data_IF_159171038667
#
_entry.id   IF_159171038667
#
_cell.length_a   1.000
_cell.length_b   1.000
_cell.length_c   1.000
_cell.angle_alpha   90.00
_cell.angle_beta   90.00
_cell.angle_gamma   90.00
#
_symmetry.space_group_name_H-M   'P 1'
#
loop_
_entity.id
_entity.type
_entity.pdbx_description
1 polymer ?
#
# COMPACT_ATOMS: atom_id res chain seq x y z
N UNK A 1 -12.62 -58.56 11.16
CA UNK A 1 -11.32 -57.73 11.29
C UNK A 1 -11.61 -57.08 9.99
N UNK A 2 -11.81 -55.75 10.95
CA UNK A 2 -11.91 -54.88 9.63
C UNK A 2 -10.03 -53.95 9.44
N UNK A 3 -9.82 -54.15 7.63
CA UNK A 3 -8.68 -53.91 7.53
C UNK A 3 -8.59 -52.40 7.33
N UNK A 4 -7.73 -51.73 7.76
CA UNK A 4 -7.81 -50.48 7.95
C UNK A 4 -6.67 -50.01 6.56
N UNK A 5 -7.07 -49.85 5.83
CA UNK A 5 -6.01 -49.92 4.26
C UNK A 5 -5.81 -47.85 5.17
N UNK A 6 -4.66 -47.83 5.54
CA UNK A 6 -3.99 -46.31 5.71
C UNK A 6 -3.70 -45.86 3.72
N UNK A 7 -4.05 -45.42 3.43
CA UNK A 7 -4.24 -44.04 2.09
C UNK A 7 -3.64 -43.35 2.38
N UNK A 8 -2.19 -43.05 1.55
CA UNK A 8 -1.09 -41.61 1.63
C UNK A 8 -2.04 -41.20 1.23
N UNK A 9 -2.68 -40.57 1.14
CA UNK A 9 -3.31 -39.58 0.55
C UNK A 9 -2.39 -38.18 0.51
N UNK A 10 -1.62 -37.61 -0.05
CA UNK A 10 -1.06 -36.51 -0.96
C UNK A 10 -2.38 -35.10 -0.57
N UNK A 11 -2.69 -34.57 0.71
CA UNK A 11 -3.53 -33.49 0.43
C UNK A 11 -2.57 -32.50 0.16
N UNK A 12 -1.47 -32.21 -0.03
CA UNK A 12 -0.38 -31.25 -0.16
C UNK A 12 0.35 -31.41 -1.16
N UNK A 13 -0.45 -30.52 -2.53
CA UNK A 13 0.43 -30.35 -3.99
C UNK A 13 1.70 -30.41 -3.84
N UNK A 14 2.61 -30.72 -4.96
CA UNK A 14 4.20 -30.73 -4.50
C UNK A 14 4.34 -29.18 -4.70
N UNK A 15 5.25 -29.29 -4.53
CA UNK A 15 5.86 -27.37 -4.23
C UNK A 15 5.80 -26.46 -5.52
N UNK A 16 6.15 -27.01 -6.85
CA UNK A 16 6.09 -26.76 -7.66
C UNK A 16 4.61 -26.20 -7.97
N UNK A 17 3.55 -26.98 -7.99
CA UNK A 17 1.96 -26.78 -8.06
C UNK A 17 1.20 -25.72 -7.17
N UNK A 18 2.10 -26.16 -5.74
CA UNK A 18 1.87 -24.96 -4.92
C UNK A 18 1.92 -23.66 -5.17
N UNK A 19 3.19 -23.33 -5.09
CA UNK A 19 3.70 -22.47 -6.34
C UNK A 19 3.23 -21.22 -7.28
N UNK A 20 2.58 -22.53 -8.19
CA UNK A 20 2.19 -21.74 -9.39
C UNK A 20 0.35 -21.23 -8.97
N UNK A 21 -0.11 -22.13 -8.12
CA UNK A 21 -1.79 -22.09 -7.57
C UNK A 21 -1.72 -21.04 -6.67
N UNK A 22 -1.28 -20.20 -5.84
CA UNK A 22 -0.86 -19.21 -5.28
C UNK A 22 -0.01 -17.96 -6.05
N UNK A 23 0.30 -18.03 -7.68
CA UNK A 23 0.82 -17.07 -8.08
C UNK A 23 -0.52 -16.07 -8.40
N UNK A 24 -1.62 -16.57 -8.78
CA UNK A 24 -2.90 -15.58 -9.34
C UNK A 24 -3.28 -15.19 -8.26
N UNK A 25 -2.82 -14.72 -6.93
CA UNK A 25 -3.50 -13.61 -6.37
C UNK A 25 -3.10 -12.48 -5.98
N UNK A 26 -2.13 -11.97 -7.05
CA UNK A 26 -1.87 -10.61 -7.31
C UNK A 26 -2.30 -9.83 -8.81
N UNK A 27 -3.43 -9.67 -9.28
CA UNK A 27 -3.01 -8.75 -10.77
C UNK A 27 -2.08 -8.01 -11.13
N UNK A 28 -1.68 -6.71 -10.29
CA UNK A 28 -0.72 -6.01 -10.54
C UNK A 28 0.77 -6.15 -9.93
N UNK A 29 1.74 -6.05 -10.96
CA UNK A 29 3.64 -6.29 -10.12
C UNK A 29 3.49 -5.03 -9.19
N UNK A 30 3.09 -3.77 -9.27
CA UNK A 30 3.01 -2.74 -7.79
C UNK A 30 2.66 -3.03 -6.45
N UNK A 31 0.97 -3.57 -6.49
CA UNK A 31 0.87 -4.59 -5.27
C UNK A 31 1.89 -5.26 -5.20
N UNK A 32 2.03 -6.48 -5.94
CA UNK A 32 2.77 -7.52 -5.56
C UNK A 32 4.55 -7.13 -4.86
N UNK A 33 4.95 -6.19 -4.90
CA UNK A 33 6.18 -5.39 -4.60
C UNK A 33 5.79 -5.03 -3.05
N UNK A 34 4.93 -4.04 -2.91
CA UNK A 34 4.38 -3.96 -1.54
C UNK A 34 4.08 -5.26 -0.80
N UNK A 35 3.97 -6.09 -1.22
CA UNK A 35 3.94 -7.15 -0.20
C UNK A 35 5.53 -7.41 0.74
N UNK A 36 6.46 -7.62 -0.66
CA UNK A 36 7.98 -7.54 0.00
C UNK A 36 8.33 -6.27 0.62
N UNK A 37 8.14 -5.57 0.88
CA UNK A 37 8.66 -4.00 1.49
C UNK A 37 7.22 -4.35 2.95
N UNK A 38 6.06 -4.48 2.51
CA UNK A 38 5.72 -4.62 3.76
C UNK A 38 6.18 -5.35 5.00
N UNK A 39 6.97 -6.48 4.49
CA UNK A 39 7.44 -7.63 5.50
C UNK A 39 8.78 -6.44 6.06
N UNK A 40 9.74 -5.79 5.11
CA UNK A 40 10.55 -5.17 5.49
C UNK A 40 10.25 -3.40 6.69
N UNK A 41 9.15 -3.52 6.48
CA UNK A 41 7.81 -2.49 7.06
C UNK A 41 8.00 -2.93 8.85
N UNK A 42 7.38 -4.04 8.56
CA UNK A 42 7.30 -4.95 9.86
C UNK A 42 8.09 -5.17 10.74
N UNK A 43 8.94 -5.49 10.36
CA UNK A 43 10.33 -5.63 10.79
C UNK A 43 10.37 -4.41 11.58
N UNK A 44 10.83 -3.14 11.21
CA UNK A 44 11.53 -2.13 11.39
C UNK A 44 10.13 -1.61 12.67
N UNK A 45 9.05 -1.87 12.25
CA UNK A 45 7.82 -1.33 13.48
C UNK A 45 7.94 -2.57 14.61
N UNK A 46 8.35 -3.52 13.99
CA UNK A 46 8.65 -4.46 15.92
C UNK A 46 9.63 -4.33 16.62
N UNK A 47 11.15 -4.24 16.16
CA UNK A 47 11.75 -3.87 16.58
C UNK A 47 12.06 -2.22 16.94
N UNK A 48 11.41 -1.81 16.96
CA UNK A 48 11.80 0.34 16.62
C UNK A 48 13.04 1.15 16.32
N UNK A 49 13.05 0.14 15.36
CA UNK A 49 14.22 0.86 13.89
C UNK A 49 13.90 1.75 13.12
N UNK A 50 15.22 2.69 12.97
CA UNK A 50 14.45 3.26 11.61
C UNK A 50 15.18 2.74 10.33
N UNK A 51 14.43 2.38 9.75
CA UNK A 51 14.81 1.37 8.03
C UNK A 51 15.25 1.90 6.96
N UNK A 52 15.76 1.29 6.42
CA UNK A 52 16.38 1.28 5.05
C UNK A 52 15.60 0.62 4.32
N UNK A 53 15.43 1.15 3.08
CA UNK A 53 15.04 -0.07 1.87
C UNK A 53 15.52 0.34 0.89
N UNK A 54 16.31 -0.62 -0.07
CA UNK A 54 16.70 -0.56 -1.34
C UNK A 54 16.26 -1.39 -2.30
N UNK A 55 15.30 -0.88 -3.17
CA UNK A 55 14.65 -1.95 -4.70
C UNK A 55 15.61 -1.63 -5.68
N UNK A 56 16.03 -2.42 -6.19
CA UNK A 56 16.77 -2.43 -7.30
C UNK A 56 15.80 -3.09 -8.53
N UNK A 57 15.75 -2.54 -9.82
CA UNK A 57 15.19 -3.29 -11.05
C UNK A 57 15.76 -3.03 -12.11
N UNK A 58 16.65 -4.17 -12.55
CA UNK A 58 17.38 -4.92 -13.59
C UNK A 58 16.39 -5.11 -14.64
N UNK A 59 16.71 -4.12 -15.77
CA UNK A 59 16.17 -5.42 -16.94
C UNK A 59 17.05 -5.49 -17.95
N UNK A 60 16.69 -7.01 -18.46
CA UNK A 60 17.26 -7.78 -19.34
C UNK A 60 16.40 -8.33 -20.64
N UNK A 61 15.27 -7.18 -20.97
CA UNK A 61 14.38 -7.36 -22.47
C UNK A 61 13.22 -7.78 -22.42
N UNK A 62 13.49 -9.26 -21.92
CA UNK A 62 12.43 -10.43 -21.64
C UNK A 62 11.93 -10.75 -20.42
N UNK A 63 12.58 -10.57 -19.40
CA UNK A 63 12.51 -10.13 -17.54
C UNK A 63 13.16 -8.61 -17.14
N UNK A 64 12.45 -8.77 -15.45
CA UNK A 64 13.33 -7.62 -14.64
C UNK A 64 13.56 -8.68 -13.51
N UNK A 65 14.85 -8.50 -13.41
CA UNK A 65 15.69 -8.88 -12.21
C UNK A 65 14.87 -7.98 -10.89
N UNK A 66 14.14 -8.57 -9.98
CA UNK A 66 13.72 -7.79 -8.80
C UNK A 66 14.57 -7.99 -7.76
N UNK A 67 15.23 -7.05 -6.67
CA UNK A 67 16.02 -6.85 -5.29
C UNK A 67 15.26 -6.16 -4.99
N UNK A 68 15.04 -6.46 -3.31
CA UNK A 68 14.14 -5.70 -2.36
C UNK A 68 15.51 -6.38 -1.46
N UNK A 69 16.04 -5.09 -0.73
CA UNK A 69 16.90 -5.47 0.09
C UNK A 69 16.81 -4.53 1.36
N UNK A 70 16.90 -5.00 2.73
CA UNK A 70 16.36 -3.90 3.60
C UNK A 70 18.06 -4.15 4.86
N UNK A 71 18.01 -3.38 5.80
CA UNK A 71 18.85 -3.41 7.04
C UNK A 71 17.78 -4.00 8.09
N UNK A 72 17.00 -4.24 8.39
CA UNK A 72 16.27 -5.01 9.03
C UNK A 72 17.27 -5.62 10.74
N UNK A 73 16.45 -6.31 11.00
CA UNK A 73 17.26 -7.70 12.34
C UNK A 73 17.19 -9.07 11.32
N UNK A 74 16.87 -9.24 10.08
CA UNK A 74 16.87 -10.52 9.42
C UNK A 74 16.15 -11.26 9.84
N UNK A 75 15.71 -12.26 9.16
CA UNK A 75 14.94 -13.81 9.46
C UNK A 75 15.10 -14.38 10.58
N UNK A 76 14.58 -14.34 11.88
CA UNK A 76 15.15 -15.16 12.70
C UNK A 76 14.59 -16.71 12.39
N UNK A 77 13.34 -17.06 11.42
CA UNK A 77 12.51 -18.24 11.57
C UNK A 77 12.51 -18.44 10.00
N UNK A 78 13.48 -18.82 9.27
CA UNK A 78 13.10 -19.13 7.37
C UNK A 78 12.16 -19.56 7.64
N UNK A 79 12.07 -20.81 8.08
CA UNK A 79 11.02 -22.05 8.37
C UNK A 79 9.43 -21.33 8.03
N UNK A 80 9.20 -21.14 9.33
CA UNK A 80 8.23 -19.79 9.50
C UNK A 80 7.78 -19.05 8.45
N UNK A 81 8.99 -18.58 7.97
CA UNK A 81 8.79 -17.44 6.73
C UNK A 81 8.28 -17.59 5.84
N UNK A 82 9.08 -18.92 5.44
CA UNK A 82 8.70 -20.21 3.77
C UNK A 82 7.09 -21.29 3.92
N UNK A 83 7.24 -21.17 5.06
CA UNK A 83 5.54 -21.72 5.58
C UNK A 83 4.35 -21.38 5.23
N UNK A 84 3.37 -21.96 4.60
CA UNK A 84 2.50 -21.31 4.14
C UNK A 84 1.73 -21.18 5.56
N UNK A 85 0.60 -19.99 5.83
CA UNK A 85 -0.07 -19.73 6.70
C UNK A 85 0.53 -19.83 7.92
N UNK A 86 2.11 -19.95 8.17
CA UNK A 86 2.60 -19.49 9.36
C UNK A 86 3.09 -18.42 9.78
N UNK A 87 3.12 -17.98 10.72
CA UNK A 87 3.94 -16.39 11.05
C UNK A 87 5.44 -16.24 11.52
N UNK A 88 6.43 -15.62 10.91
CA UNK A 88 7.57 -16.05 11.42
C UNK A 88 7.77 -14.75 12.14
N UNK A 89 6.86 -13.37 12.44
CA UNK A 89 7.24 -12.90 13.70
C UNK A 89 5.99 -12.31 14.37
N UNK A 90 6.29 -11.26 15.24
CA UNK A 90 5.34 -11.13 16.10
C UNK A 90 3.96 -10.60 15.34
N UNK A 91 3.05 -10.36 15.58
CA UNK A 91 1.68 -9.61 15.07
C UNK A 91 2.08 -8.45 14.86
N UNK A 92 2.07 -8.06 13.53
CA UNK A 92 2.23 -6.47 13.13
C UNK A 92 1.09 -6.47 12.78
N UNK A 93 0.52 -5.35 12.17
CA UNK A 93 -1.15 -5.50 11.85
C UNK A 93 -0.57 -5.01 9.74
N UNK A 94 0.72 -5.13 9.47
CA UNK A 94 1.55 -5.03 8.23
C UNK A 94 1.20 -7.06 7.87
N UNK A 95 1.48 -7.35 8.87
CA UNK A 95 1.28 -8.78 8.83
C UNK A 95 0.44 -10.05 8.97
N UNK A 96 -0.49 -9.61 8.43
CA UNK A 96 -2.03 -10.28 9.14
C UNK A 96 -1.94 -11.74 8.90
N UNK A 97 -1.03 -12.14 7.96
CA UNK A 97 -1.87 -13.46 7.33
C UNK A 97 -0.77 -15.01 7.29
N UNK A 98 0.65 -14.45 7.72
CA UNK A 98 1.79 -14.84 7.17
C UNK A 98 1.87 -15.89 5.81
N UNK A 99 1.16 -14.84 4.96
CA UNK A 99 0.94 -15.28 3.15
C UNK A 99 2.05 -14.43 2.30
N UNK A 100 2.50 -13.06 2.89
CA UNK A 100 2.74 -12.14 1.66
C UNK A 100 3.56 -12.28 1.08
N UNK A 101 4.92 -12.97 1.81
CA UNK A 101 6.18 -13.33 0.95
C UNK A 101 6.26 -14.47 -0.06
N UNK A 102 5.33 -15.60 0.64
CA UNK A 102 5.38 -16.73 -0.72
C UNK A 102 4.41 -16.07 -1.90
N UNK A 103 3.30 -15.45 -1.30
CA UNK A 103 2.27 -14.91 -2.36
C UNK A 103 3.08 -13.95 -3.68
N UNK A 104 4.02 -13.28 -2.61
CA UNK A 104 4.82 -12.03 -3.72
C UNK A 104 5.75 -12.76 -4.43
N UNK A 105 6.75 -13.35 -3.92
CA UNK A 105 7.52 -14.58 -4.26
C UNK A 105 6.79 -15.37 -6.09
N UNK A 106 6.11 -16.15 -5.87
CA UNK A 106 4.97 -16.91 -6.66
C UNK A 106 4.52 -15.76 -7.88
N UNK A 107 3.80 -14.80 -7.09
CA UNK A 107 3.39 -13.93 -8.30
C UNK A 107 4.42 -12.85 -8.78
N UNK A 108 5.72 -12.55 -8.32
CA UNK A 108 6.40 -11.76 -9.25
C UNK A 108 6.83 -12.68 -10.44
N UNK A 109 7.15 -13.71 -9.78
CA UNK A 109 8.09 -15.09 -10.40
C UNK A 109 7.11 -15.47 -11.86
N UNK A 110 5.74 -15.25 -12.01
CA UNK A 110 4.60 -15.91 -12.27
C UNK A 110 4.37 -17.17 -12.31
N UNK A 111 4.90 -17.67 -11.14
CA UNK A 111 4.69 -19.24 -11.18
C UNK A 111 5.88 -20.25 -11.46
N UNK A 112 6.58 -19.49 -12.16
CA UNK A 112 7.67 -20.37 -12.92
C UNK A 112 8.63 -20.69 -11.54
N UNK A 113 8.76 -20.72 -10.39
CA UNK A 113 9.11 -21.12 -9.52
C UNK A 113 11.06 -21.59 -9.72
N UNK A 114 11.63 -20.44 -10.54
CA UNK A 114 12.89 -20.67 -10.51
C UNK A 114 13.57 -19.22 -10.36
N UNK A 115 15.03 -19.11 -10.45
CA UNK A 115 15.52 -17.62 -10.22
C UNK A 115 14.66 -16.54 -8.58
N UNK A 116 14.42 -17.34 -7.78
CA UNK A 116 14.61 -16.71 -6.85
C UNK A 116 15.66 -17.07 -5.23
N UNK A 117 15.51 -16.05 -4.44
CA UNK A 117 16.69 -16.22 -3.51
C UNK A 117 16.03 -15.38 -2.59
N UNK A 118 16.27 -16.22 -1.17
CA UNK A 118 16.17 -14.66 -0.19
C UNK A 118 17.87 -15.36 0.53
N UNK A 119 18.40 -14.20 1.04
CA UNK A 119 19.22 -14.35 2.02
C UNK A 119 18.90 -13.49 3.31
N UNK A 120 18.81 -13.95 4.45
CA UNK A 120 18.95 -13.16 5.77
C UNK A 120 20.32 -13.35 6.47
N UNK A 121 20.70 -12.48 7.45
CA UNK A 121 21.57 -12.05 8.58
C UNK A 121 21.11 -11.58 9.55
N UNK A 122 20.92 -12.34 10.90
CA UNK A 122 20.63 -11.95 12.07
C UNK A 122 21.78 -11.60 12.99
N UNK A 123 21.80 -10.96 13.99
CA UNK A 123 22.65 -10.43 14.80
C UNK A 123 23.81 -11.91 15.29
N UNK A 124 23.00 -12.85 15.28
CA UNK A 124 23.89 -14.24 15.54
C UNK A 124 24.47 -14.80 14.36
N UNK A 125 24.06 -14.60 13.67
CA UNK A 125 24.67 -14.58 11.86
C UNK A 125 25.75 -14.18 11.92
N UNK A 126 25.63 -12.64 11.96
CA UNK A 126 26.72 -11.81 12.05
C UNK A 126 27.57 -12.22 13.29
N UNK A 127 27.64 -12.46 14.06
CA UNK A 127 28.68 -12.61 14.87
C UNK A 127 29.25 -14.28 14.16
N UNK A 128 28.84 -14.91 13.90
CA UNK A 128 29.61 -16.10 13.42
C UNK A 128 30.46 -16.33 11.53
N UNK A 129 29.92 -14.54 11.36
CA UNK A 129 30.05 -14.14 10.05
C UNK A 129 29.90 -15.49 8.80
N UNK A 130 28.59 -14.79 8.97
CA UNK A 130 27.57 -15.94 8.03
C UNK A 130 26.38 -15.23 7.58
N UNK A 131 25.87 -15.82 6.92
CA UNK A 131 24.31 -15.44 6.43
C UNK A 131 23.67 -16.64 6.18
N UNK A 132 22.38 -16.91 5.78
CA UNK A 132 21.35 -18.18 5.71
C UNK A 132 20.91 -17.36 4.06
N UNK A 133 20.96 -18.73 3.15
CA UNK A 133 20.60 -18.54 2.24
C UNK A 133 19.93 -19.58 2.17
N UNK A 134 18.30 -19.01 1.40
CA UNK A 134 17.13 -20.04 0.76
C UNK A 134 16.88 -19.95 -0.72
N UNK A 135 16.93 -20.89 -1.65
CA UNK A 135 16.52 -20.48 -3.16
C UNK A 135 15.91 -21.21 -3.69
N UNK A 136 15.35 -21.14 -4.85
CA UNK A 136 14.47 -21.83 -5.95
C UNK A 136 15.26 -23.21 -6.24
N UNK A 137 14.24 -24.37 -6.29
CA UNK A 137 12.73 -24.46 -6.43
C UNK A 137 12.15 -24.20 -4.84
N UNK A 138 10.42 -24.22 -4.92
CA UNK A 138 9.84 -24.41 -3.18
C UNK A 138 9.56 -25.46 -3.35
N UNK A 139 9.95 -26.20 -2.00
CA UNK A 139 9.66 -27.36 -2.33
C UNK A 139 9.62 -27.74 -0.69
N UNK A 140 8.77 -29.06 0.11
CA UNK A 140 8.30 -29.26 1.10
C UNK A 140 10.26 -30.00 1.68
N UNK A 141 10.52 -29.36 2.64
CA UNK A 141 11.91 -29.13 3.43
C UNK A 141 12.80 -29.11 2.56
N UNK A 142 12.73 -27.72 2.03
CA UNK A 142 13.97 -27.43 0.75
C UNK A 142 15.15 -27.29 1.37
N UNK A 143 16.38 -27.06 1.27
CA UNK A 143 17.45 -26.78 1.68
C UNK A 143 17.45 -24.97 2.33
N UNK A 144 18.04 -24.71 3.70
CA UNK A 144 18.59 -23.84 4.11
C UNK A 144 19.90 -23.69 4.33
N UNK A 145 20.99 -23.13 3.52
CA UNK A 145 22.47 -23.02 3.36
C UNK A 145 22.59 -21.93 4.67
N UNK A 146 24.19 -22.06 5.61
CA UNK A 146 24.82 -21.13 6.15
C UNK A 146 25.75 -21.03 4.92
N UNK A 147 25.74 -19.50 5.15
CA UNK A 147 27.10 -19.51 3.99
C UNK A 147 28.44 -18.28 4.51
N UNK A 148 29.24 -18.38 4.93
CA UNK A 148 30.39 -17.81 5.41
C UNK A 148 30.33 -15.94 4.51
N UNK A 149 30.58 -15.28 5.42
CA UNK A 149 30.59 -13.93 4.99
C UNK A 149 29.61 -13.46 5.20
N UNK A 150 29.14 -11.73 4.39
CA UNK A 150 27.78 -11.14 4.88
C UNK A 150 26.50 -11.29 2.99
N UNK A 151 27.23 -11.83 2.51
CA UNK A 151 26.50 -11.50 1.61
C UNK A 151 26.05 -10.59 0.68
N UNK A 152 24.94 -10.46 0.13
CA UNK A 152 24.37 -9.11 -0.73
C UNK A 152 23.52 -8.21 0.57
N UNK A 153 23.63 -8.42 1.99
CA UNK A 153 23.20 -7.78 2.87
C UNK A 153 23.67 -6.65 3.45
N UNK A 154 23.05 -5.78 3.32
CA UNK A 154 23.18 -4.08 3.50
C UNK A 154 22.89 -3.97 5.15
N UNK A 155 24.65 -3.72 5.39
CA UNK A 155 24.71 -3.51 6.89
C UNK A 155 25.18 -4.69 7.93
N UNK A 156 25.21 -4.56 8.90
CA UNK A 156 25.52 -5.79 9.53
C UNK A 156 24.55 -6.93 9.73
N UNK A 157 23.34 -6.28 9.60
CA UNK A 157 21.61 -7.88 9.82
C UNK A 157 21.05 -7.13 8.26
N UNK A 158 19.85 -7.94 7.92
CA UNK A 158 18.75 -7.09 7.55
C UNK A 158 18.44 -8.86 6.63
N UNK A 159 17.61 -8.19 5.39
CA UNK A 159 17.42 -9.47 4.42
C UNK A 159 17.40 -8.93 2.93
N UNK A 160 17.98 -9.91 2.21
CA UNK A 160 17.65 -9.54 0.70
C UNK A 160 16.42 -10.56 -0.24
N UNK A 161 15.65 -9.77 -0.82
CA UNK A 161 14.82 -10.84 -1.42
C UNK A 161 15.41 -10.80 -3.06
N UNK A 162 15.51 -11.95 -3.33
CA UNK A 162 15.96 -11.33 -5.24
C UNK A 162 14.68 -12.48 -6.00
N UNK A 163 14.10 -11.95 -6.93
CA UNK A 163 13.21 -12.46 -7.74
C UNK A 163 13.35 -12.30 -9.50
N UNK A 164 13.31 -12.85 -9.76
CA UNK A 164 13.04 -12.80 -11.61
C UNK A 164 11.30 -12.33 -12.27
N UNK A 165 11.20 -11.76 -12.50
CA UNK A 165 10.13 -11.17 -12.93
C UNK A 165 9.75 -11.12 -14.39
N UNK A 166 9.33 -11.70 -14.70
CA UNK A 166 8.84 -11.71 -16.74
C UNK A 166 8.10 -10.67 -16.90
N UNK A 167 8.80 -10.11 -18.28
CA UNK A 167 8.78 -8.73 -18.82
C UNK A 167 6.60 -8.41 -18.55
N UNK A 168 5.96 -9.52 -19.04
CA UNK A 168 4.48 -9.57 -19.30
C UNK A 168 4.06 -8.92 -18.07
N UNK A 169 4.47 -9.62 -16.69
CA UNK A 169 4.15 -9.70 -15.45
C UNK A 169 4.49 -7.80 -15.09
N UNK A 170 5.75 -7.76 -15.03
CA UNK A 170 6.49 -6.57 -14.50
C UNK A 170 5.51 -5.83 -15.17
N UNK A 171 4.88 -5.54 -16.34
CA UNK A 171 4.50 -4.42 -17.37
C UNK A 171 2.78 -4.00 -17.20
N UNK A 172 2.49 -5.19 -16.13
CA UNK A 172 0.80 -5.09 -15.59
C UNK A 172 0.20 -3.91 -14.60
N UNK A 173 1.36 -2.74 -14.20
CA UNK A 173 1.66 -1.83 -13.50
C UNK A 173 1.24 -0.43 -14.17
N UNK A 174 0.24 -0.17 -14.72
CA UNK A 174 -0.10 0.93 -15.50
C UNK A 174 -1.92 1.42 -14.83
N UNK A 175 -1.90 2.42 -15.71
CA UNK A 175 -3.07 2.89 -15.29
C UNK A 175 -4.01 2.29 -16.31
N UNK A 176 -5.48 2.05 -15.77
CA UNK A 176 -6.55 1.66 -16.28
C UNK A 176 -6.72 2.45 -17.51
N UNK A 177 -6.66 3.96 -17.59
CA UNK A 177 -6.73 4.24 -18.76
C UNK A 177 -5.97 4.13 -19.64
N UNK A 178 -4.90 3.63 -19.69
CA UNK A 178 -3.89 3.05 -20.59
C UNK A 178 -3.98 2.02 -21.50
N UNK A 179 -4.03 2.09 -22.73
CA UNK A 179 -4.24 0.99 -23.46
C UNK A 179 -3.35 0.22 -23.63
N UNK A 180 -2.24 1.07 -24.00
CA UNK A 180 -1.11 0.69 -24.77
C UNK A 180 0.04 0.05 -23.42
N UNK A 181 0.73 -1.45 -23.54
CA UNK A 181 1.84 -1.33 -22.63
C UNK A 181 2.55 0.01 -22.02
N UNK A 182 2.88 -0.21 -21.27
CA UNK A 182 4.17 1.06 -20.42
C UNK A 182 5.39 0.28 -21.10
N UNK A 183 6.59 1.57 -20.84
CA UNK A 183 7.88 0.91 -21.17
C UNK A 183 8.44 0.71 -19.58
N UNK A 184 9.00 0.16 -19.79
CA UNK A 184 10.04 -0.25 -18.36
C UNK A 184 10.44 0.98 -17.57
N UNK A 185 11.01 2.16 -18.05
CA UNK A 185 11.13 3.78 -17.34
C UNK A 185 9.67 4.12 -17.19
N UNK A 186 8.70 4.33 -17.18
CA UNK A 186 7.33 4.35 -16.95
C UNK A 186 6.62 3.47 -15.89
N UNK A 187 7.21 2.14 -15.32
CA UNK A 187 6.89 1.13 -14.76
C UNK A 187 7.21 1.93 -13.38
N UNK A 188 8.72 2.19 -13.90
CA UNK A 188 9.75 2.61 -12.48
C UNK A 188 8.96 3.83 -12.23
N UNK A 189 8.40 4.69 -12.84
CA UNK A 189 7.93 6.05 -12.09
C UNK A 189 6.63 5.68 -11.92
N UNK A 190 5.54 5.13 -12.10
CA UNK A 190 4.73 4.46 -11.66
C UNK A 190 4.82 3.88 -10.31
N UNK A 191 5.87 2.69 -10.03
CA UNK A 191 6.26 2.43 -8.86
C UNK A 191 6.52 3.00 -7.95
N UNK A 192 7.33 4.00 -7.88
CA UNK A 192 7.88 5.49 -7.42
C UNK A 192 6.43 6.09 -6.76
N UNK A 193 5.41 6.36 -7.57
CA UNK A 193 4.03 7.02 -7.29
C UNK A 193 3.53 6.50 -6.19
N UNK A 194 3.24 4.80 -6.42
CA UNK A 194 2.44 3.53 -5.74
C UNK A 194 3.56 3.79 -3.85
N UNK A 195 4.93 3.54 -4.29
CA UNK A 195 5.26 3.44 -3.09
C UNK A 195 5.34 4.55 -1.80
N UNK A 196 5.02 6.05 -2.73
CA UNK A 196 5.52 7.04 -1.88
C UNK A 196 3.84 7.72 -1.68
N UNK A 197 2.90 6.83 -2.19
CA UNK A 197 0.76 6.73 -1.99
C UNK A 197 0.87 5.86 -0.52
N UNK A 198 1.27 4.55 -1.23
CA UNK A 198 1.22 3.54 -0.27
C UNK A 198 1.34 3.47 1.46
N UNK A 199 2.89 4.34 1.67
CA UNK A 199 3.44 4.50 2.69
C UNK A 199 3.30 5.72 2.97
N UNK A 200 2.51 6.90 2.24
CA UNK A 200 2.39 8.32 2.77
C UNK A 200 2.83 8.56 4.22
N UNK A 201 2.30 7.93 4.89
CA UNK A 201 1.86 8.21 6.94
C UNK A 201 3.18 7.78 7.17
N UNK A 202 4.21 6.88 7.04
CA UNK A 202 4.77 6.13 7.67
C UNK A 202 6.27 6.89 6.84
N UNK A 203 6.39 7.32 5.47
CA UNK A 203 7.36 8.13 5.28
C UNK A 203 7.81 9.51 5.57
N UNK A 204 5.87 10.31 5.73
CA UNK A 204 6.00 11.35 6.56
C UNK A 204 6.71 11.52 8.50
N UNK A 205 5.97 10.20 8.92
CA UNK A 205 6.64 9.96 10.36
C UNK A 205 8.15 9.52 10.30
N UNK A 206 8.90 9.05 9.27
CA UNK A 206 10.32 9.14 8.98
C UNK A 206 10.67 7.86 9.61
N UNK A 207 9.50 6.83 9.53
CA UNK A 207 9.84 5.26 10.18
C UNK A 207 11.24 4.63 9.39
N UNK A 208 10.99 4.80 7.69
CA UNK A 208 11.72 4.21 7.06
C UNK A 208 12.11 4.98 5.32
N UNK A 209 13.13 4.92 5.10
CA UNK A 209 13.26 5.38 3.20
C UNK A 209 13.57 4.34 2.71
N UNK A 210 12.88 4.23 1.11
CA UNK A 210 13.05 3.28 -0.04
C UNK A 210 13.95 4.22 -1.17
N UNK A 211 14.88 3.62 -1.00
CA UNK A 211 15.92 4.07 -2.34
C UNK A 211 15.39 2.64 -3.78
N UNK A 212 14.41 3.55 -5.14
CA UNK A 212 14.48 2.37 -6.37
C UNK A 212 15.47 3.06 -7.09
N UNK A 213 16.09 1.66 -7.31
CA UNK A 213 17.16 1.94 -8.69
C UNK A 213 16.48 1.33 -10.04
N UNK A 214 16.64 1.88 -10.86
CA UNK A 214 16.41 1.27 -12.74
C UNK A 214 17.49 1.35 -12.75
N UNK A 215 17.52 0.23 -13.66
CA UNK A 215 18.93 -0.43 -14.31
C UNK A 215 18.15 -0.67 -15.83
N UNK A 216 18.15 0.20 -17.04
CA UNK A 216 17.93 -0.28 -18.01
C UNK A 216 18.79 -1.36 -19.00
N UNK A 217 18.32 -1.91 -20.28
CA UNK A 217 18.95 -2.60 -20.81
C UNK A 217 20.37 -2.79 -20.98
N UNK A 218 20.98 -1.52 -21.33
CA UNK A 218 21.65 -1.01 -21.62
C UNK A 218 23.24 -0.31 -20.51
N UNK A 219 22.20 -0.68 -19.52
CA UNK A 219 23.04 -0.46 -18.41
C UNK A 219 22.71 0.64 -17.76
N UNK A 220 22.14 1.38 -18.07
CA UNK A 220 22.11 2.78 -17.39
C UNK A 220 21.05 2.91 -16.02
N UNK A 221 22.08 2.98 -15.28
CA UNK A 221 20.83 3.46 -13.54
C UNK A 221 20.83 4.44 -13.58
N UNK A 222 19.44 4.58 -12.80
CA UNK A 222 18.71 5.61 -12.20
C UNK A 222 17.95 5.51 -10.99
N UNK A 223 19.15 6.61 -10.14
CA UNK A 223 18.42 5.65 -8.46
C UNK A 223 17.88 6.69 -7.96
N UNK A 224 16.46 6.65 -7.33
CA UNK A 224 15.45 7.80 -6.62
C UNK A 224 15.19 7.58 -4.75
N UNK A 225 15.42 8.42 -4.54
CA UNK A 225 15.22 8.43 -2.83
C UNK A 225 14.05 8.90 -3.08
N UNK A 226 13.35 7.72 -1.89
CA UNK A 226 11.98 8.12 -2.07
C UNK A 226 11.92 8.13 -0.47
N UNK A 227 11.68 9.55 0.24
CA UNK A 227 11.80 10.22 1.62
C UNK A 227 10.48 10.79 1.49
N UNK A 228 9.74 11.48 0.77
CA UNK A 228 8.50 11.87 0.65
C UNK A 228 7.31 11.66 0.43
N UNK A 229 6.44 11.37 1.24
CA UNK A 229 5.10 11.10 0.93
C UNK A 229 4.44 11.52 -0.42
N UNK A 230 3.87 11.22 -0.76
CA UNK A 230 2.94 11.77 -1.77
C UNK A 230 1.37 12.06 -1.03
N UNK A 231 1.13 13.38 -1.18
CA UNK A 231 0.22 14.24 -0.10
C UNK A 231 -0.58 14.60 -1.44
N UNK A 232 -2.18 15.36 -0.99
CA UNK A 232 -3.03 15.69 -1.73
C UNK A 232 -2.52 16.95 -1.79
N UNK A 233 -2.91 18.05 -2.93
CA UNK A 233 -2.40 19.15 -3.29
C UNK A 233 -4.09 19.73 -2.48
N UNK A 234 -4.43 20.35 -1.54
CA UNK A 234 -5.30 20.47 -0.98
C UNK A 234 -6.20 22.08 -1.82
N UNK A 235 -7.17 21.92 -2.14
CA UNK A 235 -8.08 23.63 -2.53
C UNK A 235 -8.09 24.22 -1.39
N UNK A 236 -7.22 24.89 -1.11
CA UNK A 236 -8.10 25.88 0.21
C UNK A 236 -8.23 25.20 1.39
N UNK A 237 -8.31 24.98 2.61
CA UNK A 237 -8.48 24.47 4.08
C UNK A 237 -9.13 23.02 3.64
N UNK A 238 -8.55 21.98 4.47
CA UNK A 238 -8.98 20.45 4.71
C UNK A 238 -9.42 20.63 5.89
N UNK A 239 -10.58 20.32 6.61
CA UNK A 239 -11.19 19.82 7.24
C UNK A 239 -10.20 18.45 8.42
N UNK A 240 -9.78 18.61 9.15
CA UNK A 240 -8.78 17.83 10.03
C UNK A 240 -9.66 17.37 11.28
N UNK A 241 -10.14 16.02 11.33
CA UNK A 241 -10.33 15.95 12.83
C UNK A 241 -9.67 15.41 13.98
N UNK A 242 -10.07 15.90 14.97
CA UNK A 242 -8.98 15.49 16.38
C UNK A 242 -9.12 13.77 16.35
N UNK A 243 -8.03 13.12 16.91
CA UNK A 243 -7.77 11.80 16.59
C UNK A 243 -8.74 11.26 17.23
N UNK A 244 -9.64 10.34 16.92
CA UNK A 244 -11.08 9.53 17.91
C UNK A 244 -10.43 8.28 18.03
N UNK A 245 -10.93 7.61 19.48
CA UNK A 245 -11.02 6.33 19.84
C UNK A 245 -12.49 6.03 19.62
N UNK A 246 -12.41 4.88 18.92
CA UNK A 246 -14.01 4.47 18.58
C UNK A 246 -13.82 3.05 19.03
N UNK A 247 -14.78 1.67 19.02
CA UNK A 247 -15.28 0.48 19.05
C UNK A 247 -15.79 0.53 17.69
N UNK A 248 -15.33 -0.82 16.84
CA UNK A 248 -15.61 -1.42 15.53
C UNK A 248 -16.35 -2.34 15.67
N UNK A 249 -16.51 -2.85 17.28
CA UNK A 249 -17.05 -3.95 17.23
C UNK A 249 -16.47 -5.00 17.84
N UNK A 250 -14.99 -4.93 17.70
CA UNK A 250 -14.03 -5.86 18.69
C UNK A 250 -12.77 -5.56 19.29
N UNK A 251 -13.19 -4.40 19.47
CA UNK A 251 -12.14 -3.60 19.93
C UNK A 251 -11.74 -1.96 20.09
N UNK A 252 -11.07 -1.47 20.41
CA UNK A 252 -10.79 0.09 20.18
C UNK A 252 -9.74 0.23 19.52
N UNK A 253 -10.00 0.83 18.27
CA UNK A 253 -9.02 1.55 17.66
C UNK A 253 -8.73 3.10 17.31
N UNK A 254 -7.72 4.11 16.91
CA UNK A 254 -7.93 5.55 17.12
C UNK A 254 -8.10 5.80 15.29
N UNK A 255 -9.22 6.44 15.07
CA UNK A 255 -9.23 7.10 13.74
C UNK A 255 -8.42 8.24 13.39
N UNK A 256 -7.88 8.29 12.69
CA UNK A 256 -7.09 10.23 12.14
C UNK A 256 -8.08 10.26 11.05
N UNK A 257 -8.64 11.15 10.48
CA UNK A 257 -9.16 11.51 9.39
C UNK A 257 -8.95 12.97 8.87
N UNK A 258 -8.72 13.29 7.78
CA UNK A 258 -8.69 14.21 7.12
C UNK A 258 -9.88 14.95 6.04
N UNK A 259 -9.96 15.57 5.75
CA UNK A 259 -11.04 15.73 4.47
C UNK A 259 -10.78 17.26 3.56
N UNK A 260 -11.43 17.10 2.16
CA UNK A 260 -11.46 18.25 1.55
C UNK A 260 -11.55 18.07 0.01
N UNK A 261 -11.57 19.50 -0.71
CA UNK A 261 -11.20 19.58 -2.17
C UNK A 261 -9.55 19.63 -2.50
N UNK A 262 -9.49 18.62 -3.81
CA UNK A 262 -7.65 18.89 -4.02
C UNK A 262 -7.63 19.47 -5.30
N UNK A 263 -6.80 20.20 -5.38
CA UNK A 263 -6.21 20.33 -6.92
C UNK A 263 -6.32 19.23 -7.55
N UNK A 264 -6.30 19.24 -9.19
CA UNK A 264 -5.85 17.91 -9.83
C UNK A 264 -4.60 17.74 -10.06
N UNK A 265 -3.77 17.11 -10.23
CA UNK A 265 -2.75 16.45 -10.29
C UNK A 265 -2.75 16.08 -12.07
N UNK A 266 -1.77 16.77 -12.77
CA UNK A 266 -1.40 16.53 -14.27
C UNK A 266 -0.15 15.40 -14.00
N UNK A 267 0.83 15.34 -13.05
CA UNK A 267 1.96 14.80 -12.94
C UNK A 267 1.87 13.04 -12.23
N UNK A 268 0.55 12.95 -11.56
CA UNK A 268 0.37 11.73 -11.07
C UNK A 268 -0.07 10.86 -12.23
N UNK A 269 -0.20 9.50 -12.13
CA UNK A 269 -0.65 8.50 -13.34
C UNK A 269 -1.54 7.87 -12.59
N UNK A 270 -1.64 7.60 -11.10
CA UNK A 270 -3.00 6.82 -10.67
C UNK A 270 -3.45 7.92 -9.28
N UNK A 271 -2.90 8.48 -8.95
CA UNK A 271 -3.51 9.17 -7.25
C UNK A 271 -3.59 10.45 -7.43
N UNK A 272 -4.70 11.52 -6.97
CA UNK A 272 -4.50 12.81 -6.62
C UNK A 272 -4.90 13.89 -8.06
N UNK A 273 -5.49 12.39 -9.33
CA UNK A 273 -6.11 13.24 -10.45
C UNK A 273 -7.28 14.07 -10.48
N UNK A 274 -8.18 14.15 -9.35
CA UNK A 274 -9.26 15.08 -10.01
C UNK A 274 -10.43 14.15 -10.51
N UNK A 275 -10.30 12.64 -10.15
CA UNK A 275 -11.17 11.83 -11.32
C UNK A 275 -11.86 10.93 -10.68
N UNK A 276 -12.76 10.16 -11.19
CA UNK A 276 -13.93 9.21 -10.28
C UNK A 276 -13.52 8.48 -9.32
N UNK A 277 -11.58 7.63 -10.34
CA UNK A 277 -11.37 6.93 -9.68
C UNK A 277 -10.08 7.16 -8.69
N UNK A 278 -9.71 8.13 -8.37
CA UNK A 278 -8.90 8.79 -7.42
C UNK A 278 -9.08 9.54 -6.75
N UNK A 279 -11.07 9.65 -6.34
CA UNK A 279 -11.79 10.80 -5.83
C UNK A 279 -12.41 10.06 -4.40
N UNK A 280 -12.80 10.31 -3.29
CA UNK A 280 -13.45 9.45 -2.47
C UNK A 280 -13.06 9.45 -0.99
N UNK A 281 -12.82 8.47 -0.65
CA UNK A 281 -12.32 8.20 0.88
C UNK A 281 -11.15 7.31 0.38
N UNK A 282 -10.13 7.09 1.37
CA UNK A 282 -9.19 6.19 1.05
C UNK A 282 -8.88 5.89 2.46
N UNK A 283 -8.82 4.57 2.81
CA UNK A 283 -8.62 3.99 3.97
C UNK A 283 -7.17 3.34 4.09
N UNK A 284 -6.51 3.89 5.17
CA UNK A 284 -5.40 3.40 5.88
C UNK A 284 -5.46 2.55 7.02
N UNK A 285 -4.46 1.62 7.59
CA UNK A 285 -4.67 0.56 8.26
C UNK A 285 -3.00 0.98 8.60
N UNK A 286 -2.76 1.67 9.81
CA UNK A 286 -1.29 1.71 10.63
C UNK A 286 -0.60 2.33 9.78
N UNK A 287 -1.05 3.90 8.65
CA UNK A 287 -0.26 4.54 7.96
C UNK A 287 -0.13 3.78 6.87
N UNK A 288 -0.39 2.59 6.08
CA UNK A 288 -0.49 2.06 4.86
C UNK A 288 -1.89 2.17 4.37
N UNK A 289 -1.64 2.81 3.04
CA UNK A 289 -3.13 3.19 2.01
C UNK A 289 -3.31 1.02 1.50
N UNK A 290 -4.70 0.91 2.19
CA UNK A 290 -5.36 -0.27 1.78
C UNK A 290 -6.16 -0.02 0.45
N UNK A 291 -7.21 0.78 0.38
CA UNK A 291 -8.09 1.10 -0.42
C UNK A 291 -8.36 2.85 -0.96
N UNK A 292 -9.08 2.99 -2.25
CA UNK A 292 -9.05 4.28 -2.57
C UNK A 292 -10.08 4.48 -3.40
N UNK A 293 -11.17 5.53 -3.94
CA UNK A 293 -11.67 5.46 -4.68
C UNK A 293 -13.46 5.16 -3.59
N UNK A 294 -13.50 5.25 -2.71
CA UNK A 294 -14.43 4.40 -1.93
C UNK A 294 -15.84 5.56 -1.97
N UNK A 295 -16.42 6.14 -2.73
CA UNK A 295 -17.48 6.86 -2.62
C UNK A 295 -18.83 6.39 -2.66
N UNK A 296 -19.03 5.50 -3.56
CA UNK A 296 -20.17 4.29 -3.77
C UNK A 296 -20.64 3.44 -2.06
N UNK A 297 -19.38 3.25 -2.40
CA UNK A 297 -19.51 2.27 -0.95
C UNK A 297 -19.86 2.80 0.17
N UNK A 298 -19.47 3.47 0.39
CA UNK A 298 -19.66 4.61 1.51
C UNK A 298 -20.54 5.51 2.17
N UNK A 299 -21.18 6.55 0.97
CA UNK A 299 -22.18 7.46 0.99
C UNK A 299 -23.28 6.38 0.12
N UNK A 300 -23.27 5.66 -0.74
CA UNK A 300 -24.32 4.82 -1.21
C UNK A 300 -24.72 5.75 -2.75
N UNK A 301 -24.18 6.41 -3.09
CA UNK A 301 -23.89 7.80 -4.03
C UNK A 301 -23.12 7.57 -5.54
N UNK A 302 -23.89 7.56 -6.26
CA UNK A 302 -22.95 7.52 -7.59
C UNK A 302 -22.19 8.83 -7.73
N UNK A 303 -20.45 8.44 -8.14
CA UNK A 303 -20.19 9.87 -8.06
C UNK A 303 -19.97 10.56 -9.27
N UNK A 304 -20.74 11.65 -9.36
CA UNK A 304 -20.87 13.07 -10.05
C UNK A 304 -19.43 13.74 -10.77
N UNK A 305 -19.06 14.34 -12.07
CA UNK A 305 -18.03 14.35 -12.21
C UNK A 305 -17.84 15.95 -11.69
N UNK A 306 -18.50 16.82 -10.67
CA UNK A 306 -18.11 17.64 -10.24
C UNK A 306 -17.65 17.06 -8.65
N UNK A 307 -17.78 16.42 -8.22
CA UNK A 307 -17.39 15.81 -6.80
C UNK A 307 -15.62 15.18 -6.86
N UNK A 308 -15.28 14.89 -7.99
CA UNK A 308 -14.09 14.22 -8.44
C UNK A 308 -12.93 15.12 -7.69
N UNK A 309 -13.07 16.30 -7.36
CA UNK A 309 -12.01 16.67 -5.85
C UNK A 309 -12.47 16.08 -4.36
N UNK A 310 -13.30 15.96 -4.59
CA UNK A 310 -13.37 15.50 -2.76
C UNK A 310 -12.18 13.90 -2.76
N UNK A 311 -11.55 14.52 -1.46
CA UNK A 311 -10.30 13.14 -0.75
C UNK A 311 -11.02 13.28 0.58
N UNK A 312 -11.52 11.97 1.07
CA UNK A 312 -11.21 11.40 2.68
C UNK A 312 -10.21 10.63 3.09
N UNK A 313 -9.69 11.31 3.32
CA UNK A 313 -8.35 10.10 3.93
C UNK A 313 -8.35 9.74 5.26
N UNK A 314 -8.43 8.31 5.73
CA UNK A 314 -9.18 7.51 7.23
C UNK A 314 -7.87 6.89 7.44
N UNK A 315 -7.48 7.04 8.27
CA UNK A 315 -6.42 6.03 8.93
C UNK A 315 -7.03 5.70 10.26
N UNK A 316 -6.72 4.50 10.32
CA UNK A 316 -7.34 3.43 11.75
C UNK A 316 -5.80 3.02 11.78
N UNK A 317 -5.48 3.36 13.22
CA UNK A 317 -4.74 3.15 14.17
C UNK A 317 -4.55 2.27 15.51
N UNK A 318 -3.96 0.65 15.19
CA UNK A 318 -4.27 -0.06 15.97
C UNK A 318 -3.25 -1.45 16.49
N UNK A 319 -2.75 -1.74 17.42
CA UNK A 319 -1.49 -2.90 17.66
C UNK A 319 -2.46 -4.04 17.61
N UNK A 320 -3.75 -4.30 18.24
CA UNK A 320 -4.55 -5.39 17.84
C UNK A 320 -4.72 -5.75 16.65
N UNK A 321 -4.57 -6.60 15.53
CA UNK A 321 -4.66 -7.11 14.15
C UNK A 321 -6.80 -7.47 14.65
N UNK A 322 -6.85 -7.95 15.24
CA UNK A 322 -8.09 -8.24 15.68
C UNK A 322 -9.12 -7.02 15.55
N UNK A 323 -9.00 -5.99 16.04
CA UNK A 323 -9.62 -4.88 16.34
C UNK A 323 -9.90 -4.06 14.46
N UNK A 324 -8.61 -4.28 13.46
CA UNK A 324 -8.72 -3.69 12.50
C UNK A 324 -9.48 -4.44 11.47
N UNK A 325 -10.31 -3.61 10.77
CA UNK A 325 -10.90 -4.17 9.02
C UNK A 325 -10.36 -4.82 8.67
N UNK A 326 -10.75 -5.98 8.25
CA UNK A 326 -10.35 -7.39 7.68
C UNK A 326 -9.62 -6.70 5.88
N UNK A 327 -8.75 -6.96 5.31
CA UNK A 327 -8.29 -6.92 4.36
C UNK A 327 -8.28 -8.05 3.07
N UNK A 328 -8.40 -7.63 2.11
CA UNK A 328 -8.33 -8.91 1.26
C UNK A 328 -6.85 -9.66 1.37
N UNK A 329 -6.51 -10.03 1.12
CA UNK A 329 -4.92 -11.23 0.60
C UNK A 329 -3.96 -10.65 0.02
N UNK A 330 -4.49 -10.05 -1.09
CA UNK A 330 -3.69 -9.28 -1.49
C UNK A 330 -3.55 -7.80 -1.11
N UNK A 331 -3.90 -7.14 0.20
CA UNK A 331 -4.50 -5.95 0.76
C UNK A 331 -4.76 -4.94 -0.31
N UNK A 332 -5.31 -5.06 -1.32
CA UNK A 332 -5.86 -4.22 -2.17
C UNK A 332 -7.10 -3.46 -2.41
N UNK A 333 -7.86 -4.00 -1.38
CA UNK A 333 -9.02 -3.65 -0.57
C UNK A 333 -10.03 -4.28 0.70
N UNK A 334 -10.51 -3.68 1.13
CA UNK A 334 -11.15 -4.14 2.45
C UNK A 334 -12.22 -5.32 2.11
N UNK A 335 -12.36 -6.53 2.44
CA UNK A 335 -13.35 -7.35 3.11
C UNK A 335 -14.78 -6.91 2.82
N UNK A 336 -15.36 -6.72 2.13
CA UNK A 336 -16.93 -6.27 2.22
C UNK A 336 -18.00 -7.48 2.86
N UNK A 337 -17.52 -8.32 3.38
CA UNK A 337 -18.42 -9.46 4.52
C UNK A 337 -17.62 -9.08 5.55
N UNK A 338 -16.95 -8.06 5.77
CA UNK A 338 -16.37 -8.16 7.35
C UNK A 338 -17.54 -6.79 7.86
N UNK A 339 -17.77 -7.63 9.12
CA UNK A 339 -18.84 -6.27 9.93
C UNK A 339 -17.93 -5.07 10.55
N UNK A 340 -16.95 -5.03 10.94
CA UNK A 340 -15.48 -4.25 11.43
C UNK A 340 -15.73 -3.28 9.98
N UNK A 341 -15.66 -3.78 8.73
CA UNK A 341 -15.58 -2.64 7.60
C UNK A 341 -17.02 -2.04 7.48
N UNK A 342 -18.46 -2.59 8.00
CA UNK A 342 -19.28 -1.99 7.84
C UNK A 342 -19.63 -1.04 8.64
N UNK A 343 -18.94 -1.37 9.69
CA UNK A 343 -19.19 -0.35 11.06
C UNK A 343 -18.11 0.73 10.89
N UNK A 344 -16.81 0.83 10.66
CA UNK A 344 -16.09 1.65 10.27
C UNK A 344 -16.73 2.89 8.70
N UNK A 345 -17.29 2.37 7.81
CA UNK A 345 -18.29 2.91 6.56
C UNK A 345 -19.22 4.08 7.33
N UNK A 346 -19.76 2.90 8.48
CA UNK A 346 -20.74 3.68 9.15
C UNK A 346 -20.37 4.93 9.76
N UNK A 347 -19.35 4.48 10.81
CA UNK A 347 -18.74 6.07 11.37
C UNK A 347 -18.30 6.92 10.58
N UNK A 348 -17.82 6.92 9.11
CA UNK A 348 -17.35 7.46 8.37
C UNK A 348 -18.38 8.51 7.51
N UNK A 349 -19.62 7.99 7.21
CA UNK A 349 -20.58 8.65 6.88
C UNK A 349 -21.32 9.32 8.55
N UNK A 350 -21.26 9.14 9.36
CA UNK A 350 -21.31 9.68 10.48
C UNK A 350 -20.86 11.25 11.04
N UNK A 351 -19.28 10.98 10.43
CA UNK A 351 -18.27 11.86 10.89
C UNK A 351 -17.56 12.88 9.83
N UNK A 352 -17.44 12.14 8.71
CA UNK A 352 -17.53 12.86 7.24
C UNK A 352 -18.62 13.32 6.62
N UNK A 353 -19.07 14.38 5.94
CA UNK A 353 -20.04 14.84 4.87
C UNK A 353 -19.96 14.49 3.75
N UNK A 354 -20.70 13.83 3.11
CA UNK A 354 -21.17 13.42 1.79
C UNK A 354 -20.25 14.52 0.78
N UNK A 355 -19.67 14.22 -0.35
CA UNK A 355 -18.99 14.75 -1.17
C UNK A 355 -19.99 15.46 -1.77
N UNK A 356 -19.91 16.86 -1.69
CA UNK A 356 -21.10 17.71 -2.13
C UNK A 356 -20.64 18.19 -3.85
N UNK A 357 -21.43 18.49 -4.87
CA UNK A 357 -20.98 19.23 -5.79
C UNK A 357 -20.63 20.68 -5.71
N UNK A 358 -19.53 21.02 -6.74
CA UNK A 358 -18.61 22.28 -6.50
C UNK A 358 -19.93 23.45 -7.14
N UNK A 359 -20.88 22.90 -8.03
CA UNK A 359 -21.85 23.48 -8.36
C UNK A 359 -22.94 23.73 -7.00
N UNK A 360 -23.24 23.30 -6.08
CA UNK A 360 -24.02 23.06 -5.46
C UNK A 360 -23.50 24.16 -3.98
N UNK A 361 -22.00 24.26 -3.63
CA UNK A 361 -21.37 24.81 -2.68
C UNK A 361 -21.34 26.21 -3.50
N UNK A 362 -21.36 26.69 -5.00
CA UNK A 362 -21.54 28.17 -5.54
C UNK A 362 -22.86 28.53 -5.49
N UNK A 363 -23.89 27.70 -5.80
CA UNK A 363 -25.45 28.18 -5.38
C UNK A 363 -25.85 27.92 -4.08
N UNK A 364 -25.22 27.48 -2.90
CA UNK A 364 -25.08 27.46 -1.62
C UNK A 364 -24.64 28.70 -1.02
N UNK A 365 -23.54 29.04 -1.29
CA UNK A 365 -22.87 30.40 -0.94
C UNK A 365 -23.46 31.74 -1.67
N UNK A 366 -24.04 31.43 -2.89
CA UNK A 366 -25.02 32.48 -3.51
C UNK A 366 -26.43 32.93 -2.68
N UNK A 367 -26.99 31.37 -1.85
CA UNK A 367 -28.19 31.52 -1.44
C UNK A 367 -27.73 31.93 0.03
N UNK A 368 -26.40 31.74 0.82
CA UNK A 368 -26.07 32.38 2.11
C UNK A 368 -26.37 33.58 1.49
N UNK A 369 -25.49 34.20 0.92
CA UNK A 369 -25.19 35.95 0.52
C UNK A 369 -26.84 36.21 0.38
N UNK A 370 -27.84 35.79 -0.38
CA UNK A 370 -28.64 36.10 -0.44
C UNK A 370 -30.02 36.31 0.89
N UNK A 371 -29.45 35.25 1.36
CA UNK A 371 -30.05 35.22 3.06
C UNK A 371 -29.69 36.49 3.72
N UNK A 372 -28.40 36.27 3.80
CA UNK A 372 -27.89 37.35 4.52
C UNK A 372 -27.81 39.52 4.01
N UNK A 373 -28.37 38.87 2.94
CA UNK A 373 -28.38 40.19 1.86
C UNK A 373 -29.42 40.75 2.40
N UNK A 374 -30.92 39.70 2.78
CA UNK A 374 -32.25 40.13 3.33
C UNK A 374 -32.45 40.08 4.19
N UNK A 375 -31.37 39.69 5.22
CA UNK A 375 -31.62 39.85 6.63
C UNK A 375 -30.96 41.67 7.10
N UNK A 376 -29.81 41.76 5.68
CA UNK A 376 -29.47 43.47 6.36
C UNK A 376 -29.35 44.23 5.22
N UNK A 377 -30.68 44.96 4.78
CA UNK A 377 -31.01 45.67 3.91
C UNK A 377 -30.51 46.93 3.77
N UNK A 378 -29.43 47.17 3.49
CA UNK A 378 -28.71 48.50 3.53
C UNK A 378 -26.88 48.14 3.15
N UNK A 379 -26.19 47.52 4.16
CA UNK A 379 -24.96 47.07 3.97
C UNK A 379 -23.99 47.07 2.67
N UNK A 380 -24.35 46.45 1.43
CA UNK A 380 -23.48 45.42 0.72
C UNK A 380 -24.13 46.11 -0.52
N UNK A 381 -23.33 46.81 -1.51
CA UNK A 381 -23.14 47.35 -2.56
C UNK A 381 -21.55 46.26 -3.33
N UNK A 382 -21.93 45.00 -3.65
CA UNK A 382 -20.98 44.26 -4.10
C UNK A 382 -20.84 43.92 -5.82
N UNK A 383 -19.97 44.60 -6.70
CA UNK A 383 -20.15 44.36 -7.83
C UNK A 383 -18.86 43.37 -8.38
N UNK A 384 -18.07 43.01 -8.27
CA UNK A 384 -17.90 41.84 -8.47
C UNK A 384 -17.86 40.91 -8.15
N UNK A 385 -17.60 39.47 -8.16
CA UNK A 385 -16.92 38.31 -7.50
C UNK A 385 -16.07 38.47 -6.68
N UNK A 386 -15.07 38.57 -6.94
CA UNK A 386 -13.94 39.47 -6.11
C UNK A 386 -14.16 39.98 -4.82
N UNK A 387 -15.09 41.21 -4.92
CA UNK A 387 -15.33 41.68 -3.46
C UNK A 387 -16.32 40.20 -2.91
N UNK A 388 -17.03 39.77 -3.27
CA UNK A 388 -17.88 38.84 -2.82
C UNK A 388 -16.63 37.72 -1.77
N UNK A 389 -15.91 37.24 -1.94
CA UNK A 389 -14.84 36.34 -1.07
C UNK A 389 -14.09 37.12 0.03
N UNK A 390 -13.88 38.47 -0.95
CA UNK A 390 -13.15 39.55 0.73
C UNK A 390 -14.19 39.72 1.73
N UNK A 391 -15.46 40.09 1.35
CA UNK A 391 -16.55 39.79 2.34
C UNK A 391 -17.05 38.83 3.39
N UNK A 392 -16.64 37.83 2.83
CA UNK A 392 -16.98 36.85 3.78
C UNK A 392 -15.38 36.05 4.43
N UNK A 393 -14.51 36.63 4.26
CA UNK A 393 -13.18 36.07 5.11
C UNK A 393 -12.72 34.87 4.66
N UNK A 394 -12.94 34.98 3.30
CA UNK A 394 -12.72 33.62 2.52
C UNK A 394 -11.42 33.68 1.68
N UNK A 395 -10.25 33.12 2.25
CA UNK A 395 -9.37 33.42 1.22
C UNK A 395 -9.24 31.95 0.12
N UNK A 396 -9.31 32.56 -0.91
CA UNK A 396 -8.83 31.51 -1.91
C UNK A 396 -7.91 30.78 -2.17
#
# INVERSE_FOLDING_TARGET
MTEVITRKSRNIPDGKELFEGISGNFEEFGQTLCELTDNSISNFLAHHIRGHIEITLTNHGTYVDVSVRDNGTGIENVDAALTIAARSCAESALNEHGMGLKHALASINAGADQHWSIQTRTAEDAAHDRYQLVKSPYSIGMPMYLVPGGGDIVGETGTVVQVRCPMHKFLTLKPVSKKNAPTFAQVASYLQETLRYTYANLLRDGVFSICLTAVDEDGVSNSVEIAEALEPKWKGECAELPPVETDLGYGRVTICCRYGSICRSKKNAFYYKGNMASSGAEIRINGRAIQHGLCSEIWEMALHPSQNRFIAQVDILCDQSAALPDTKSAKNGLREDDEKVAALFSWIRANIPEPVKEEGREQMLVRLLAEKKAAEPGVLRVSTEKNLYQCLNLKI
#
